data_IF_687457059071
#
_entry.id   IF_687457059071
#
_cell.length_a   1.000
_cell.length_b   1.000
_cell.length_c   1.000
_cell.angle_alpha   90.00
_cell.angle_beta   90.00
_cell.angle_gamma   90.00
#
_symmetry.space_group_name_H-M   'P 1'
#
loop_
_entity.id
_entity.type
_entity.pdbx_description
1 polymer ?
#
# COMPACT_ATOMS: atom_id res chain seq x y z
N UNK A 1 25.73 10.75 -10.27
CA UNK A 1 24.86 11.56 -9.32
C UNK A 1 24.33 11.18 -8.00
N UNK A 2 24.77 12.09 -7.66
CA UNK A 2 24.56 12.57 -5.78
C UNK A 2 22.68 11.81 -5.52
N UNK A 3 23.31 11.28 -4.46
CA UNK A 3 21.85 10.17 -3.57
C UNK A 3 21.11 11.38 -3.45
N UNK A 4 21.31 12.42 -2.90
CA UNK A 4 20.39 13.80 -2.56
C UNK A 4 19.62 14.55 -3.66
N UNK A 5 20.39 14.88 -4.70
CA UNK A 5 20.55 15.31 -5.90
C UNK A 5 19.28 14.39 -6.47
N UNK A 6 19.29 13.45 -6.72
CA UNK A 6 18.30 12.12 -7.24
C UNK A 6 17.15 12.43 -6.53
N UNK A 7 17.01 12.47 -5.30
CA UNK A 7 16.08 12.43 -4.25
C UNK A 7 15.23 13.68 -4.07
N UNK A 8 15.53 15.07 -4.66
CA UNK A 8 15.36 16.17 -4.75
C UNK A 8 14.53 16.20 -5.98
N UNK A 9 15.35 15.38 -7.49
CA UNK A 9 15.02 15.84 -8.51
C UNK A 9 13.19 14.74 -8.58
N UNK A 10 13.56 13.86 -8.12
CA UNK A 10 12.11 12.71 -8.42
C UNK A 10 11.37 13.52 -7.10
N UNK A 11 11.15 14.03 -5.98
CA UNK A 11 10.45 14.81 -5.34
C UNK A 11 9.64 15.62 -6.30
N UNK A 12 10.15 17.15 -6.11
CA UNK A 12 9.96 17.61 -7.61
C UNK A 12 9.30 17.48 -8.62
N UNK A 13 9.58 16.61 -9.17
CA UNK A 13 8.96 15.99 -10.53
C UNK A 13 7.45 15.77 -10.27
N UNK A 14 7.79 14.54 -8.93
CA UNK A 14 6.55 14.02 -8.58
C UNK A 14 5.18 14.91 -7.85
N UNK A 15 5.82 15.83 -7.18
CA UNK A 15 4.87 16.83 -6.75
C UNK A 15 4.33 17.67 -8.16
N UNK A 16 4.93 18.08 -9.31
CA UNK A 16 4.45 18.20 -10.11
C UNK A 16 3.25 17.77 -10.53
N UNK A 17 3.42 16.38 -11.12
CA UNK A 17 2.70 15.47 -11.40
C UNK A 17 1.64 15.23 -10.66
N UNK A 18 1.64 14.96 -9.28
CA UNK A 18 0.39 15.16 -8.43
C UNK A 18 -0.27 16.24 -8.52
N UNK A 19 0.01 17.28 -8.69
CA UNK A 19 -0.59 18.66 -9.05
C UNK A 19 -1.49 18.50 -9.91
N UNK A 20 -0.23 18.63 -11.43
CA UNK A 20 -1.20 18.58 -12.54
C UNK A 20 -1.93 17.35 -12.46
N UNK A 21 -2.48 15.84 -11.97
CA UNK A 21 -3.41 14.55 -11.73
C UNK A 21 -4.09 15.48 -11.19
N UNK A 22 -4.25 15.72 -9.71
CA UNK A 22 -5.39 16.65 -9.39
C UNK A 22 -6.09 17.66 -9.96
N UNK A 23 -5.26 18.78 -10.94
CA UNK A 23 -5.87 20.08 -11.81
C UNK A 23 -6.84 19.16 -12.67
N UNK A 24 -6.28 17.93 -13.25
CA UNK A 24 -6.77 17.77 -14.91
C UNK A 24 -7.84 16.79 -13.81
N UNK A 25 -7.78 16.03 -13.23
CA UNK A 25 -9.11 15.24 -12.46
C UNK A 25 -10.45 16.26 -11.71
N UNK A 26 -10.11 17.66 -11.34
CA UNK A 26 -11.43 18.47 -11.61
C UNK A 26 -11.71 18.85 -12.77
N UNK A 27 -10.95 19.17 -14.02
CA UNK A 27 -11.52 19.66 -15.29
C UNK A 27 -11.83 18.61 -15.86
N UNK A 28 -11.87 17.46 -15.68
CA UNK A 28 -12.49 16.29 -16.60
C UNK A 28 -12.64 15.02 -15.30
N UNK A 29 -13.92 15.45 -15.03
CA UNK A 29 -14.37 14.44 -14.12
C UNK A 29 -15.04 12.95 -14.53
N UNK A 30 -15.14 12.82 -15.79
CA UNK A 30 -15.31 11.65 -16.74
C UNK A 30 -14.41 10.66 -16.71
N UNK A 31 -14.23 9.33 -16.01
CA UNK A 31 -13.30 8.28 -16.42
C UNK A 31 -11.91 8.64 -17.61
N UNK A 32 -10.65 8.72 -17.26
CA UNK A 32 -10.12 8.84 -18.90
C UNK A 32 -8.55 8.09 -18.53
N UNK A 33 -8.49 7.34 -19.45
CA UNK A 33 -6.94 6.46 -19.35
C UNK A 33 -6.21 7.38 -19.15
N UNK A 34 -5.86 8.39 -19.81
CA UNK A 34 -4.41 9.31 -19.50
C UNK A 34 -4.23 9.46 -17.68
N UNK A 35 -5.44 9.63 -17.43
CA UNK A 35 -5.69 10.64 -16.30
C UNK A 35 -5.55 9.34 -14.95
N UNK A 36 -6.26 8.53 -14.99
CA UNK A 36 -6.17 7.54 -14.14
C UNK A 36 -5.58 6.40 -14.00
N UNK A 37 -5.46 5.71 -15.61
CA UNK A 37 -4.56 5.14 -15.90
C UNK A 37 -3.39 5.11 -15.72
N UNK A 38 -2.77 5.95 -16.17
CA UNK A 38 -1.14 6.39 -17.16
C UNK A 38 -0.80 7.45 -15.64
N UNK A 39 -1.53 8.57 -15.49
CA UNK A 39 -0.81 9.72 -14.13
C UNK A 39 -0.91 9.42 -13.26
N UNK A 40 -1.99 9.03 -12.40
CA UNK A 40 -2.05 8.63 -11.04
C UNK A 40 -1.41 7.39 -10.88
N UNK A 41 -1.24 6.56 -11.42
CA UNK A 41 -0.13 4.97 -11.33
C UNK A 41 1.34 5.72 -11.18
N UNK A 42 1.64 6.57 -12.56
CA UNK A 42 2.99 7.06 -12.21
C UNK A 42 3.24 8.20 -11.17
N UNK A 43 2.37 8.38 -11.06
CA UNK A 43 2.55 9.29 -9.52
C UNK A 43 2.76 8.39 -8.20
N UNK A 44 2.58 6.96 -8.08
CA UNK A 44 2.75 5.74 -6.88
C UNK A 44 3.25 5.32 -6.97
N UNK A 45 4.22 5.02 -8.70
CA UNK A 45 5.59 4.30 -8.87
C UNK A 45 6.55 5.99 -8.46
N UNK A 46 6.69 6.85 -8.96
CA UNK A 46 7.24 8.08 -8.48
C UNK A 46 7.63 7.75 -6.79
N UNK A 47 6.38 7.91 -5.97
CA UNK A 47 6.32 8.04 -4.76
C UNK A 47 7.11 7.12 -4.09
N UNK A 48 6.44 5.94 -4.54
CA UNK A 48 7.81 4.71 -4.06
C UNK A 48 9.41 4.91 -4.00
N UNK A 49 9.37 5.22 -5.44
CA UNK A 49 11.03 5.37 -5.72
C UNK A 49 11.67 6.41 -5.19
N UNK A 50 11.10 7.60 -4.59
CA UNK A 50 11.30 8.42 -3.28
C UNK A 50 11.70 8.22 -1.91
N UNK A 51 10.59 7.33 -1.83
CA UNK A 51 10.84 6.21 -0.61
C UNK A 51 12.14 5.60 -0.25
N UNK A 52 12.24 4.63 -1.86
CA UNK A 52 13.66 3.88 -1.51
C UNK A 52 14.88 4.98 -1.63
N UNK A 53 14.64 5.90 -2.27
CA UNK A 53 15.99 6.83 -2.26
C UNK A 53 16.49 7.50 -0.91
N UNK A 54 15.21 7.85 -0.24
CA UNK A 54 14.87 9.00 1.01
C UNK A 54 16.62 8.61 1.74
N UNK A 55 16.78 9.70 1.69
CA UNK A 55 18.68 9.92 2.33
C UNK A 55 18.16 9.51 4.00
N UNK A 56 19.46 8.87 4.71
CA UNK A 56 20.33 7.73 5.75
C UNK A 56 19.77 9.08 6.53
N UNK A 57 18.93 9.89 6.77
CA UNK A 57 18.08 10.20 8.59
C UNK A 57 17.10 9.09 8.62
N UNK A 58 16.77 8.23 7.79
CA UNK A 58 15.42 7.03 7.94
C UNK A 58 16.03 5.92 7.96
N UNK A 59 15.74 5.09 8.72
CA UNK A 59 16.41 4.02 9.42
C UNK A 59 16.03 2.84 8.00
N UNK A 60 16.91 2.77 7.09
CA UNK A 60 16.67 1.79 5.97
C UNK A 60 15.81 0.43 5.74
N UNK A 61 15.44 0.45 6.55
CA UNK A 61 14.49 -1.13 6.60
C UNK A 61 13.32 -0.47 6.79
N UNK A 62 12.96 0.77 7.84
CA UNK A 62 11.62 1.58 6.98
C UNK A 62 11.43 2.69 5.57
N UNK A 63 12.61 2.66 5.12
CA UNK A 63 12.26 3.42 3.55
C UNK A 63 12.54 1.89 3.00
N UNK A 64 12.94 1.30 3.01
CA UNK A 64 12.78 0.15 2.09
C UNK A 64 11.07 -0.81 2.22
N UNK A 65 10.82 -0.74 3.55
CA UNK A 65 9.51 -1.53 3.54
C UNK A 65 8.37 0.22 3.21
N UNK A 66 8.65 0.86 3.36
CA UNK A 66 7.71 2.29 3.32
C UNK A 66 7.64 2.33 1.31
N UNK A 67 8.59 2.16 0.69
CA UNK A 67 9.41 1.93 -0.82
C UNK A 67 8.30 0.82 -1.15
N UNK A 68 8.19 -0.19 -0.84
CA UNK A 68 7.64 -1.61 -1.03
C UNK A 68 6.01 -1.38 -0.74
N UNK A 69 5.73 -0.50 0.06
CA UNK A 69 4.38 -0.80 0.32
C UNK A 69 3.66 -0.01 -0.92
N UNK A 70 4.40 1.50 -1.31
CA UNK A 70 3.91 1.86 -2.03
C UNK A 70 4.24 1.36 -3.50
N UNK A 71 4.64 0.11 -3.95
CA UNK A 71 4.94 -0.37 -5.35
C UNK A 71 4.20 -1.58 -5.05
N UNK A 72 3.58 -2.04 -4.15
CA UNK A 72 2.63 -3.17 -4.13
C UNK A 72 1.47 -2.45 -4.25
N UNK A 73 0.86 -1.27 -3.78
CA UNK A 73 -0.46 -0.51 -4.08
C UNK A 73 -0.52 -0.17 -5.01
N UNK A 74 1.02 0.02 -5.98
CA UNK A 74 0.81 1.20 -6.91
C UNK A 74 0.49 -0.02 -8.42
N UNK A 75 1.30 -1.70 -7.77
CA UNK A 75 0.66 -2.75 -8.90
C UNK A 75 -0.72 -3.12 -8.59
N UNK A 76 -1.14 -3.14 -7.10
CA UNK A 76 -2.74 -3.45 -7.44
C UNK A 76 -3.65 -1.67 -8.17
N UNK A 77 -3.33 -0.50 -8.04
CA UNK A 77 -4.07 0.20 -8.61
C UNK A 77 -3.98 -0.37 -9.79
N UNK A 78 -3.01 -0.24 -10.74
CA UNK A 78 -2.95 -0.22 -12.06
C UNK A 78 -3.95 -1.53 -12.37
N UNK A 79 -3.63 -2.88 -11.86
CA UNK A 79 -4.43 -3.81 -12.18
C UNK A 79 -5.95 -3.71 -12.18
N UNK A 80 -6.37 -3.11 -10.79
CA UNK A 80 -7.67 -2.46 -10.78
C UNK A 80 -7.82 -1.36 -11.65
N UNK A 81 -7.41 -0.33 -11.85
CA UNK A 81 -7.97 0.53 -12.92
C UNK A 81 -7.53 0.22 -14.54
N UNK A 82 -7.24 -0.84 -14.70
CA UNK A 82 -6.64 -1.58 -16.59
C UNK A 82 -8.04 -2.42 -16.61
N UNK A 83 -8.14 -3.00 -15.72
CA UNK A 83 -9.89 -3.53 -15.49
C UNK A 83 -10.69 -3.04 -15.94
N UNK A 84 -10.59 -2.14 -15.16
CA UNK A 84 -11.87 -0.80 -14.93
C UNK A 84 -12.59 -0.47 -16.38
N UNK A 85 -10.94 0.20 -17.36
CA UNK A 85 -10.72 0.72 -19.05
C UNK A 85 -11.08 -0.30 -19.91
N UNK A 86 -10.52 -1.85 -19.32
CA UNK A 86 -10.54 -2.71 -20.54
C UNK A 86 -11.36 -4.14 -20.29
N UNK A 87 -12.15 -3.87 -19.65
CA UNK A 87 -12.97 -5.31 -18.97
C UNK A 87 -11.94 -6.48 -18.99
N UNK A 88 -10.65 -6.36 -18.84
CA UNK A 88 -9.69 -7.66 -18.80
C UNK A 88 -10.52 -8.51 -17.69
N UNK A 89 -10.93 -9.90 -18.33
CA UNK A 89 -10.96 -10.83 -16.88
C UNK A 89 -9.65 -11.30 -16.44
N UNK A 90 -9.25 -10.17 -16.07
CA UNK A 90 -7.98 -10.17 -15.28
C UNK A 90 -8.86 -10.95 -13.38
N UNK A 91 -8.59 -12.03 -12.44
CA UNK A 91 -9.03 -12.16 -11.54
C UNK A 91 -9.08 -10.65 -10.33
N UNK A 92 -9.95 -10.22 -9.87
CA UNK A 92 -10.01 -9.08 -9.30
C UNK A 92 -9.27 -9.48 -7.98
N UNK A 93 -8.70 -10.40 -7.28
CA UNK A 93 -8.05 -10.91 -5.94
C UNK A 93 -6.65 -10.77 -6.22
N UNK A 94 -6.24 -10.34 -7.39
CA UNK A 94 -5.02 -10.12 -7.69
C UNK A 94 -4.74 -8.67 -7.04
N UNK A 95 -5.43 -8.04 -7.37
CA UNK A 95 -5.71 -6.60 -6.95
C UNK A 95 -5.55 -6.31 -5.62
N UNK A 96 -7.03 -6.90 -5.10
CA UNK A 96 -7.35 -6.54 -3.54
C UNK A 96 -5.94 -7.67 -2.81
N UNK A 97 -5.54 -8.58 -3.27
CA UNK A 97 -4.44 -8.86 -2.44
C UNK A 97 -3.22 -7.83 -2.63
N UNK A 98 -2.77 -7.51 -3.70
CA UNK A 98 -1.75 -6.53 -3.53
C UNK A 98 -2.18 -5.29 -2.35
N UNK A 99 -3.51 -5.11 -2.71
CA UNK A 99 -3.92 -4.01 -1.57
C UNK A 99 -3.59 -4.57 -0.20
N UNK A 100 -3.86 -5.92 0.01
CA UNK A 100 -3.93 -6.21 1.37
C UNK A 100 -2.54 -6.52 2.24
N UNK A 101 -1.55 -6.85 1.33
CA UNK A 101 -0.02 -7.03 1.21
C UNK A 101 0.42 -5.18 1.79
N UNK A 102 -0.09 -4.53 1.08
CA UNK A 102 0.38 -2.88 0.85
C UNK A 102 -0.19 -2.40 2.57
N UNK A 103 -0.55 -3.16 3.90
CA UNK A 103 -0.88 -2.77 4.77
C UNK A 103 -0.03 -3.45 5.94
N UNK A 104 0.72 -4.12 5.97
CA UNK A 104 1.33 -5.15 6.95
C UNK A 104 2.95 -4.48 6.62
N UNK A 105 3.14 -4.13 5.11
CA UNK A 105 4.02 -3.28 4.86
C UNK A 105 4.20 -1.78 5.36
N UNK A 106 2.96 -1.14 5.29
CA UNK A 106 2.79 0.23 5.44
C UNK A 106 2.99 0.43 7.44
N UNK A 107 2.69 -0.33 7.89
CA UNK A 107 2.56 -0.42 9.15
C UNK A 107 4.04 -1.02 10.16
N UNK A 108 4.36 -1.84 9.19
CA UNK A 108 6.04 -1.96 9.56
C UNK A 108 6.88 -1.31 9.35
N UNK A 109 6.85 0.01 8.38
CA UNK A 109 7.45 0.87 8.20
C UNK A 109 7.20 2.21 9.46
N UNK A 110 6.09 1.96 9.35
CA UNK A 110 5.46 3.07 10.49
C UNK A 110 6.09 2.66 11.88
N UNK A 111 6.16 1.92 12.22
CA UNK A 111 6.08 1.29 13.94
C UNK A 111 7.85 1.51 13.87
N UNK A 112 8.35 0.81 12.79
CA UNK A 112 9.78 0.86 12.85
C UNK A 112 10.65 2.73 12.53
N UNK A 113 9.93 3.40 11.93
CA UNK A 113 10.25 4.83 11.59
C UNK A 113 10.32 5.48 13.21
N UNK A 114 9.37 4.83 13.87
CA UNK A 114 9.17 6.01 15.11
C UNK A 114 9.84 4.40 16.30
N UNK A 115 10.29 3.72 16.15
CA UNK A 115 10.91 2.25 17.25
C UNK A 115 12.36 2.44 17.46
N UNK A 116 12.93 3.33 16.53
CA UNK A 116 14.42 3.78 16.66
C UNK A 116 15.07 3.95 18.18
N UNK A 117 13.80 4.82 19.19
CA UNK A 117 14.55 4.85 20.47
C UNK A 117 14.41 3.31 21.05
N UNK A 118 14.06 2.15 20.96
CA UNK A 118 14.22 1.25 21.57
C UNK A 118 14.71 -0.25 20.57
N UNK A 119 15.85 -0.87 21.12
CA UNK A 119 16.71 -1.75 20.12
C UNK A 119 15.80 -2.65 21.14
N UNK A 120 15.23 -3.77 20.53
CA UNK A 120 14.37 -4.62 20.56
C UNK A 120 15.08 -5.99 19.84
N UNK A 121 15.35 -7.08 20.57
CA UNK A 121 16.32 -8.29 19.55
C UNK A 121 15.15 -9.30 18.85
N UNK A 122 15.95 -9.28 18.05
CA UNK A 122 14.93 -10.45 17.04
C UNK A 122 14.20 -11.45 18.01
N UNK A 123 14.54 -12.34 18.83
CA UNK A 123 13.82 -13.35 19.75
C UNK A 123 13.08 -12.53 20.22
N UNK A 124 12.76 -11.37 20.53
CA UNK A 124 11.58 -10.98 22.03
C UNK A 124 10.75 -10.50 20.39
N UNK A 125 10.99 -9.91 19.19
CA UNK A 125 10.04 -9.71 18.48
C UNK A 125 9.13 -11.06 17.09
N UNK A 126 10.16 -12.40 17.49
CA UNK A 126 9.40 -13.46 16.81
C UNK A 126 8.40 -13.96 17.78
N UNK A 127 8.61 -13.73 19.33
CA UNK A 127 8.15 -14.66 20.62
C UNK A 127 6.67 -13.44 20.39
N UNK A 128 6.54 -12.51 20.35
CA UNK A 128 5.67 -11.28 20.12
C UNK A 128 4.99 -11.20 19.08
N UNK A 129 5.62 -11.57 17.92
CA UNK A 129 4.92 -12.21 16.55
C UNK A 129 3.88 -13.35 16.26
N UNK A 130 4.80 -14.17 17.06
CA UNK A 130 3.88 -15.73 16.94
C UNK A 130 2.46 -15.56 17.76
N UNK A 131 2.46 -14.94 19.36
CA UNK A 131 1.35 -14.90 20.24
C UNK A 131 0.57 -13.95 19.57
N UNK A 132 0.91 -12.86 18.65
CA UNK A 132 0.34 -11.41 18.28
C UNK A 132 -0.84 -12.43 17.10
N UNK A 133 0.39 -13.01 16.36
CA UNK A 133 -0.40 -13.47 14.78
C UNK A 133 -1.19 -14.95 15.61
N UNK A 134 -0.78 -15.63 16.53
CA UNK A 134 -1.84 -16.75 16.88
C UNK A 134 -2.96 -16.13 17.44
N UNK A 135 -3.07 -15.22 18.32
CA UNK A 135 -4.44 -14.52 19.04
C UNK A 135 -5.19 -13.74 17.78
N UNK A 136 -4.65 -13.17 17.32
CA UNK A 136 -5.10 -12.59 15.79
C UNK A 136 -6.22 -13.61 15.32
N UNK A 137 -5.22 -14.57 14.67
CA UNK A 137 -5.60 -15.62 13.51
C UNK A 137 -7.05 -16.28 14.33
N UNK A 138 -6.59 -16.39 15.54
CA UNK A 138 -7.67 -17.09 16.62
C UNK A 138 -9.22 -16.08 16.74
N UNK A 139 -9.16 -14.96 16.87
CA UNK A 139 -10.18 -14.25 16.47
C UNK A 139 -10.83 -13.68 15.51
N UNK A 140 -9.82 -14.00 14.85
CA UNK A 140 -10.19 -13.49 12.85
C UNK A 140 -11.04 -14.56 12.76
N UNK A 141 -10.76 -16.08 12.78
CA UNK A 141 -11.47 -17.43 12.69
C UNK A 141 -12.76 -17.12 13.29
N UNK A 142 -12.90 -16.59 14.59
CA UNK A 142 -13.97 -16.35 15.41
C UNK A 142 -15.31 -15.67 14.79
N UNK A 143 -14.35 -14.29 14.47
CA UNK A 143 -15.53 -13.18 13.58
C UNK A 143 -15.59 -13.47 12.14
N UNK A 144 -14.99 -14.03 11.35
CA UNK A 144 -15.07 -13.99 9.82
C UNK A 144 -16.20 -15.17 9.70
N UNK A 145 -16.77 -15.82 11.02
CA UNK A 145 -17.90 -16.85 10.36
C UNK A 145 -18.96 -16.07 11.13
N UNK A 146 -19.33 -15.19 11.84
CA UNK A 146 -20.46 -14.34 11.65
C UNK A 146 -20.52 -13.54 10.51
N UNK A 147 -18.85 -12.89 10.52
CA UNK A 147 -19.23 -11.87 9.24
C UNK A 147 -19.64 -12.49 7.75
N UNK A 148 -18.91 -13.93 7.37
CA UNK A 148 -20.13 -14.44 6.21
C UNK A 148 -21.33 -14.37 6.36
N UNK A 149 -22.13 -14.31 6.73
CA UNK A 149 -23.33 -14.26 7.13
C UNK A 149 -24.09 -13.18 7.06
N UNK A 150 -23.42 -12.14 6.85
CA UNK A 150 -23.53 -10.91 6.74
C UNK A 150 -23.43 -10.20 5.38
N UNK A 151 -22.13 -10.97 4.42
CA UNK A 151 -21.07 -10.37 3.56
C UNK A 151 -21.96 -11.16 2.54
N UNK A 152 -22.29 -10.91 0.96
CA UNK A 152 -21.92 -11.89 0.23
C UNK A 152 -20.51 -12.04 -0.61
N UNK A 153 -20.24 -13.37 -0.57
CA UNK A 153 -19.09 -13.56 -1.47
C UNK A 153 -18.40 -14.12 -1.00
N UNK A 154 -16.94 -14.82 -1.46
CA UNK A 154 -15.62 -15.68 -0.82
C UNK A 154 -15.71 -15.22 0.11
N UNK A 155 -15.07 -16.32 1.18
CA UNK A 155 -14.75 -16.07 2.49
C UNK A 155 -13.07 -14.66 2.24
N UNK A 156 -12.46 -14.43 0.90
CA UNK A 156 -11.21 -14.15 0.88
C UNK A 156 -11.86 -12.12 0.59
N UNK A 157 -12.93 -12.33 -0.57
CA UNK A 157 -13.74 -10.94 -0.35
C UNK A 157 -14.26 -10.54 0.98
N UNK A 158 -14.81 -11.36 1.62
CA UNK A 158 -15.70 -10.41 3.25
C UNK A 158 -14.26 -10.15 3.24
N UNK A 159 -13.20 -11.29 4.20
CA UNK A 159 -11.73 -10.97 4.81
C UNK A 159 -11.56 -9.59 4.13
N UNK A 160 -11.16 -9.51 3.13
CA UNK A 160 -10.57 -8.10 2.55
C UNK A 160 -11.14 -7.34 3.21
N UNK A 161 -12.97 -6.90 2.78
CA UNK A 161 -14.13 -6.12 2.99
C UNK A 161 -13.85 -5.53 4.37
N UNK A 162 -13.85 -6.55 5.20
CA UNK A 162 -13.32 -6.19 6.33
C UNK A 162 -12.09 -5.21 6.66
N UNK A 163 -11.01 -5.66 6.05
CA UNK A 163 -9.51 -5.71 6.41
C UNK A 163 -9.09 -4.35 5.81
N UNK A 164 -10.02 -3.70 4.62
CA UNK A 164 -9.91 -2.27 3.76
C UNK A 164 -10.56 -1.46 5.30
N UNK A 165 -11.03 -1.54 5.79
CA UNK A 165 -12.16 -0.33 6.73
C UNK A 165 -11.34 -0.18 8.26
N UNK A 166 -10.73 -1.73 8.18
CA UNK A 166 -9.89 -1.42 9.35
C UNK A 166 -8.34 -0.64 9.39
N UNK A 167 -7.90 -0.82 8.07
CA UNK A 167 -6.56 -0.53 7.64
C UNK A 167 -6.56 1.12 7.66
N UNK A 168 -7.57 1.29 7.04
CA UNK A 168 -7.84 2.87 6.63
C UNK A 168 -8.04 3.87 7.73
N UNK A 169 -8.63 3.04 8.98
CA UNK A 169 -8.68 3.95 10.18
C UNK A 169 -7.86 4.64 11.00
#
# INVERSE_FOLDING_TARGET
MNTRKRYSILKWITTFLLFSHLILRLAFPDPNVFIDLILFNLVGLLASAIAFNAPVLADKFSAVAMGSAGLIWTIGSFLSTWDSFFSSQTPNWFSELSYSIFYPLIFFAVIRGFTQKFKIKALELLDTTIITFGLTGVLTAFLLKPAMVGFEGSAFSVFVSVLYPVGDI
#
